data_IF_797862156573
#
_entry.id   IF_797862156573
#
_cell.length_a   1.000
_cell.length_b   1.000
_cell.length_c   1.000
_cell.angle_alpha   90.00
_cell.angle_beta   90.00
_cell.angle_gamma   90.00
#
_symmetry.space_group_name_H-M   'P 1'
#
loop_
_entity.id
_entity.type
_entity.pdbx_description
1 polymer ?
#
# COMPACT_ATOMS: atom_id res chain seq x y z
N UNK A 1 7.08 18.58 26.39
CA UNK A 1 8.44 17.60 25.40
C UNK A 1 7.93 16.74 25.13
N UNK A 2 8.26 15.80 26.25
CA UNK A 2 7.70 14.29 26.00
C UNK A 2 6.63 13.74 25.20
N UNK A 3 5.62 14.37 24.83
CA UNK A 3 4.33 13.87 24.42
C UNK A 3 4.87 14.41 22.66
N UNK A 4 5.91 15.44 22.78
CA UNK A 4 6.39 15.89 20.71
C UNK A 4 7.35 14.72 20.80
N UNK A 5 8.27 14.41 21.22
CA UNK A 5 9.25 13.19 21.29
C UNK A 5 8.51 11.74 20.92
N UNK A 6 7.74 11.63 21.65
CA UNK A 6 6.87 10.25 21.19
C UNK A 6 6.43 11.01 19.95
N UNK A 7 5.71 11.46 19.62
CA UNK A 7 4.94 11.75 18.01
C UNK A 7 6.06 12.12 16.99
N UNK A 8 7.23 12.91 17.40
CA UNK A 8 8.18 12.70 16.04
C UNK A 8 8.81 11.40 15.81
N UNK A 9 9.17 10.40 16.92
CA UNK A 9 9.58 9.02 16.98
C UNK A 9 8.30 8.44 16.38
N UNK A 10 7.31 8.59 16.69
CA UNK A 10 6.16 7.55 15.72
C UNK A 10 6.25 8.01 14.13
N UNK A 11 6.71 9.53 13.78
CA UNK A 11 6.48 9.56 12.72
C UNK A 11 8.11 9.45 11.80
N UNK A 12 8.84 9.10 12.58
CA UNK A 12 9.98 8.69 11.92
C UNK A 12 10.48 7.59 11.51
N UNK A 13 9.10 6.40 12.62
CA UNK A 13 8.58 5.11 12.26
C UNK A 13 8.07 4.71 11.39
N UNK A 14 7.17 6.10 11.09
CA UNK A 14 5.42 5.87 9.99
C UNK A 14 6.86 6.40 8.58
N UNK A 15 7.46 7.09 8.52
CA UNK A 15 8.27 7.89 7.36
C UNK A 15 9.29 6.28 6.40
N UNK A 16 10.36 5.46 7.77
CA UNK A 16 10.58 4.38 7.40
C UNK A 16 9.85 3.05 7.13
N UNK A 17 8.98 3.05 7.49
CA UNK A 17 7.84 1.58 6.87
C UNK A 17 7.20 2.16 5.66
N UNK A 18 6.61 3.39 5.58
CA UNK A 18 6.04 3.75 4.26
C UNK A 18 7.33 3.83 3.63
N UNK A 19 8.86 4.27 3.30
CA UNK A 19 9.73 4.18 2.40
C UNK A 19 10.22 2.75 1.63
N UNK A 20 9.84 1.98 3.00
CA UNK A 20 10.28 0.36 2.49
C UNK A 20 9.08 -0.15 1.67
N UNK A 21 7.85 0.16 2.25
CA UNK A 21 6.69 -0.47 1.41
C UNK A 21 6.45 0.28 0.06
N UNK A 22 6.67 1.15 -0.46
CA UNK A 22 7.39 1.86 -1.63
C UNK A 22 8.09 1.40 -2.41
N UNK A 23 9.07 1.13 -1.69
CA UNK A 23 10.58 0.49 -2.09
C UNK A 23 10.08 -1.21 -2.24
N UNK A 24 9.13 -1.86 -1.50
CA UNK A 24 8.68 -3.22 -1.99
C UNK A 24 8.24 -3.14 -3.28
N UNK A 25 7.05 -2.26 -3.13
CA UNK A 25 6.19 -2.01 -4.54
C UNK A 25 7.12 -1.68 -5.65
N UNK A 26 7.49 -0.67 -5.68
CA UNK A 26 8.50 -0.28 -6.90
C UNK A 26 9.27 -1.65 -7.36
N UNK A 27 10.34 -2.25 -6.22
CA UNK A 27 10.76 -3.64 -6.60
C UNK A 27 9.28 -4.99 -7.41
N UNK A 28 7.87 -4.92 -6.93
CA UNK A 28 7.26 -5.97 -7.44
C UNK A 28 6.68 -5.42 -8.98
N UNK A 29 6.57 -3.92 -9.13
CA UNK A 29 6.36 -3.40 -10.25
C UNK A 29 7.67 -3.48 -11.89
N UNK A 30 8.51 -3.26 -11.13
CA UNK A 30 9.95 -3.79 -11.63
C UNK A 30 9.87 -5.43 -12.29
N UNK A 31 9.59 -6.37 -11.52
CA UNK A 31 9.74 -7.53 -11.62
C UNK A 31 8.21 -8.12 -12.63
N UNK A 32 7.05 -7.28 -12.11
CA UNK A 32 6.39 -7.01 -13.31
C UNK A 32 6.24 -6.63 -14.50
N UNK A 33 7.13 -5.55 -14.89
CA UNK A 33 7.92 -5.18 -16.08
C UNK A 33 8.90 -5.83 -16.90
N UNK A 34 10.00 -6.47 -15.93
CA UNK A 34 10.80 -7.54 -16.57
C UNK A 34 10.84 -9.02 -16.05
N UNK A 35 11.50 -9.56 -17.09
CA UNK A 35 11.07 -10.96 -16.80
C UNK A 35 12.30 -12.02 -16.36
N UNK A 36 13.52 -10.76 -15.62
CA UNK A 36 15.11 -11.47 -15.60
C UNK A 36 15.44 -10.58 -14.63
N UNK A 37 15.06 -9.94 -13.34
CA UNK A 37 14.90 -9.27 -12.47
C UNK A 37 14.97 -10.12 -11.05
N UNK A 38 16.30 -11.21 -11.10
CA UNK A 38 16.78 -11.30 -9.70
C UNK A 38 16.88 -10.22 -8.93
N UNK A 39 15.70 -10.10 -7.99
CA UNK A 39 15.96 -9.45 -6.72
C UNK A 39 16.49 -10.06 -6.12
N UNK A 40 18.12 -9.70 -6.25
CA UNK A 40 19.04 -10.35 -4.77
C UNK A 40 18.30 -10.14 -3.43
N UNK A 41 17.83 -10.84 -2.78
CA UNK A 41 17.02 -10.97 -1.53
C UNK A 41 17.23 -9.53 -0.72
N UNK A 42 16.50 -9.04 -0.19
CA UNK A 42 16.71 -7.46 0.90
C UNK A 42 17.45 -7.76 1.43
N UNK A 43 18.90 -7.03 1.62
CA UNK A 43 19.91 -7.17 2.56
C UNK A 43 19.34 -7.22 4.02
N UNK A 44 19.89 -8.00 4.61
CA UNK A 44 19.23 -8.17 6.52
C UNK A 44 19.75 -7.24 7.00
N UNK A 45 20.26 -5.91 6.50
CA UNK A 45 19.93 -4.53 7.34
C UNK A 45 18.72 -3.82 7.36
N UNK A 46 18.04 -3.89 5.83
CA UNK A 46 16.77 -3.25 5.80
C UNK A 46 15.68 -4.42 5.98
N UNK A 47 16.06 -5.59 6.29
CA UNK A 47 14.90 -6.26 7.00
C UNK A 47 14.68 -5.86 8.61
N UNK A 48 15.60 -5.47 9.21
CA UNK A 48 16.15 -5.21 10.65
C UNK A 48 15.42 -3.73 10.92
N UNK A 49 16.05 -3.20 9.56
CA UNK A 49 15.33 -1.61 9.76
C UNK A 49 13.72 -1.26 9.95
N UNK A 50 13.34 -2.44 9.07
CA UNK A 50 11.92 -2.13 8.95
C UNK A 50 11.30 -2.98 10.25
N UNK A 51 11.72 -4.30 11.07
CA UNK A 51 11.06 -4.74 11.98
C UNK A 51 11.30 -3.54 13.01
N UNK A 52 12.67 -2.82 13.31
CA UNK A 52 12.79 -1.83 14.48
C UNK A 52 11.15 -0.52 13.71
N UNK A 53 11.49 -0.22 12.50
CA UNK A 53 10.23 0.98 12.42
C UNK A 53 8.93 0.62 12.94
N UNK A 54 8.63 -0.76 12.70
CA UNK A 54 7.42 -1.67 12.78
C UNK A 54 6.93 -1.34 14.63
N UNK A 55 7.96 -1.85 15.54
CA UNK A 55 8.85 -1.77 16.68
C UNK A 55 8.49 -0.62 17.47
N UNK A 56 8.81 0.57 16.61
CA UNK A 56 8.73 1.91 16.96
C UNK A 56 7.28 2.13 16.73
N UNK A 57 6.40 2.28 15.90
CA UNK A 57 5.46 2.40 15.84
C UNK A 57 4.13 1.67 16.66
N UNK A 58 4.80 0.79 16.87
CA UNK A 58 3.69 -0.36 17.75
C UNK A 58 3.54 0.61 19.32
N UNK A 59 5.30 0.69 19.85
CA UNK A 59 5.26 0.98 21.42
C UNK A 59 4.58 2.40 21.50
N UNK A 60 5.58 3.28 20.25
CA UNK A 60 4.92 4.76 20.06
C UNK A 60 3.43 5.15 20.39
N UNK A 61 2.89 4.41 19.03
CA UNK A 61 1.53 4.44 19.46
C UNK A 61 1.06 3.94 20.94
N UNK A 62 0.68 3.04 21.01
CA UNK A 62 0.29 2.49 22.29
C UNK A 62 0.96 3.67 23.82
N UNK A 63 1.84 4.07 23.70
CA UNK A 63 2.34 5.14 24.45
C UNK A 63 1.53 6.16 24.04
N UNK A 64 1.45 6.35 22.95
CA UNK A 64 0.51 8.18 23.15
C UNK A 64 -0.83 7.74 23.20
N UNK A 65 -1.66 6.63 22.93
CA UNK A 65 -3.07 5.87 23.72
C UNK A 65 -3.00 6.12 25.20
N UNK A 66 -2.16 5.35 25.86
CA UNK A 66 -2.03 5.32 27.17
C UNK A 66 -1.83 6.71 27.98
N UNK A 67 -0.59 7.68 27.31
CA UNK A 67 -0.61 8.93 28.04
C UNK A 67 -1.69 9.76 27.38
N UNK A 68 -2.46 9.55 26.34
CA UNK A 68 -4.18 9.69 26.07
C UNK A 68 -4.79 10.11 27.44
N UNK A 69 -5.40 8.14 27.28
CA UNK A 69 -6.34 7.49 28.77
C UNK A 69 -5.81 8.20 30.06
N UNK A 70 -4.50 8.24 30.45
CA UNK A 70 -4.50 8.77 31.74
C UNK A 70 -4.79 10.31 31.89
N UNK A 71 -4.82 11.15 30.52
CA UNK A 71 -5.31 12.37 30.93
C UNK A 71 -6.50 12.88 30.70
N UNK A 72 -7.17 11.74 29.90
CA UNK A 72 -8.75 11.91 29.69
C UNK A 72 -9.49 10.79 29.88
N UNK A 73 -9.86 10.24 30.31
CA UNK A 73 -10.66 9.17 30.25
C UNK A 73 -11.63 9.03 29.45
N UNK A 74 -12.24 9.88 28.49
CA UNK A 74 -12.75 9.71 26.92
C UNK A 74 -12.23 10.00 26.07
N UNK A 75 -10.60 9.81 26.07
CA UNK A 75 -10.24 10.23 24.83
C UNK A 75 -9.53 9.12 23.87
N UNK A 76 -10.72 7.62 24.35
CA UNK A 76 -10.75 6.89 22.89
C UNK A 76 -12.33 6.58 22.95
N UNK A 77 -12.87 6.73 23.94
CA UNK A 77 -14.05 6.52 23.29
C UNK A 77 -15.32 7.93 23.01
N UNK A 78 -14.11 8.82 22.94
CA UNK A 78 -14.86 10.36 22.49
C UNK A 78 -13.91 10.79 21.22
N UNK A 79 -13.15 9.82 20.36
CA UNK A 79 -12.54 10.07 19.79
C UNK A 79 -12.64 9.04 18.32
N UNK A 80 -13.99 8.89 17.55
CA UNK A 80 -14.58 8.04 17.04
C UNK A 80 -13.12 7.87 15.24
N UNK A 81 -11.92 8.89 15.46
CA UNK A 81 -11.35 9.39 14.14
C UNK A 81 -10.38 8.26 14.99
N UNK A 82 -10.14 8.06 16.30
CA UNK A 82 -8.99 7.43 16.89
C UNK A 82 -9.58 6.10 16.85
N UNK A 83 -10.70 5.66 17.19
CA UNK A 83 -11.06 4.07 16.94
C UNK A 83 -10.82 3.60 15.42
N UNK A 84 -11.35 3.99 14.43
CA UNK A 84 -11.28 4.21 13.37
C UNK A 84 -9.81 3.91 12.63
N UNK A 85 -9.07 4.80 13.34
CA UNK A 85 -7.33 4.69 13.08
C UNK A 85 -7.23 2.97 13.64
N UNK A 86 -7.28 2.72 14.73
CA UNK A 86 -6.94 1.73 15.42
C UNK A 86 -7.71 0.47 14.22
N UNK A 87 -8.80 0.29 14.43
CA UNK A 87 -9.68 -0.68 13.48
C UNK A 87 -8.67 -0.99 11.98
N UNK A 88 -8.51 0.09 11.68
CA UNK A 88 -7.10 0.18 10.44
C UNK A 88 -6.09 -0.36 10.77
N UNK A 89 -5.12 -0.04 11.59
CA UNK A 89 -4.36 -0.63 12.07
C UNK A 89 -4.37 -2.38 12.46
N UNK A 90 -5.02 -2.34 12.98
CA UNK A 90 -5.32 -4.51 13.13
C UNK A 90 -5.56 -4.91 12.02
N UNK A 91 -6.58 -4.19 10.59
CA UNK A 91 -7.00 -4.90 9.85
C UNK A 91 -5.31 -4.77 8.88
N UNK A 92 -4.78 -3.93 9.08
CA UNK A 92 -3.26 -3.65 8.30
C UNK A 92 -2.19 -4.52 8.80
N UNK A 93 -2.08 -4.88 10.18
CA UNK A 93 -1.63 -6.19 10.77
C UNK A 93 -1.86 -7.68 10.22
N UNK A 94 -2.93 -7.80 10.07
CA UNK A 94 -3.76 -8.89 9.81
C UNK A 94 -3.34 -8.97 8.01
N UNK A 95 -3.66 -8.37 7.42
CA UNK A 95 -3.09 -7.75 5.77
C UNK A 95 -1.57 -8.26 5.69
N UNK A 96 -0.70 -7.44 6.41
CA UNK A 96 1.06 -8.18 6.80
C UNK A 96 0.99 -9.56 6.92
N UNK A 97 0.43 -10.05 7.69
CA UNK A 97 0.32 -11.70 7.91
C UNK A 97 -0.01 -12.00 6.67
N UNK A 98 -1.05 -11.78 5.60
CA UNK A 98 -1.57 -12.35 4.88
C UNK A 98 -0.71 -12.10 3.34
N UNK A 99 0.49 -10.88 3.03
CA UNK A 99 0.91 -10.86 2.08
C UNK A 99 2.13 -11.66 2.51
N UNK A 100 3.21 -11.84 3.76
CA UNK A 100 3.84 -12.24 3.79
C UNK A 100 3.94 -13.60 3.82
N UNK A 101 2.55 -14.54 4.35
CA UNK A 101 2.79 -15.49 3.69
C UNK A 101 2.51 -16.87 2.84
N UNK A 102 1.29 -15.29 2.26
CA UNK A 102 0.55 -16.34 0.79
C UNK A 102 0.95 -15.47 -0.18
N UNK A 103 1.02 -13.87 -0.47
CA UNK A 103 0.62 -13.14 -1.77
C UNK A 103 2.84 -13.24 -1.81
N UNK A 104 3.56 -13.18 -1.26
CA UNK A 104 5.08 -12.49 -1.19
C UNK A 104 5.68 -13.72 -1.71
N UNK A 105 5.18 -15.01 -1.40
CA UNK A 105 5.86 -16.77 -1.83
C UNK A 105 5.01 -16.68 -3.20
N UNK A 106 4.02 -16.41 -3.05
CA UNK A 106 3.24 -17.50 -4.21
C UNK A 106 3.79 -16.35 -5.66
N UNK A 107 4.09 -14.40 -5.61
CA UNK A 107 5.02 -13.94 -6.34
C UNK A 107 6.32 -14.97 -6.85
N UNK A 108 7.07 -15.11 -5.85
CA UNK A 108 8.59 -15.82 -5.75
C UNK A 108 8.25 -17.60 -6.10
N UNK A 109 7.30 -18.22 -6.03
CA UNK A 109 7.67 -19.07 -6.78
C UNK A 109 7.03 -19.36 -7.70
N UNK A 110 6.53 -18.22 -8.64
CA UNK A 110 6.67 -18.01 -10.27
C UNK A 110 5.35 -18.74 -10.97
N UNK A 111 4.93 -17.68 -11.98
CA UNK A 111 4.06 -18.18 -13.45
C UNK A 111 4.26 -16.84 -14.04
N UNK A 112 4.43 -16.45 -15.35
CA UNK A 112 4.04 -14.96 -16.27
C UNK A 112 2.69 -14.72 -15.98
N UNK A 113 2.39 -13.40 -15.23
CA UNK A 113 1.62 -12.71 -15.01
C UNK A 113 0.29 -12.89 -16.17
N UNK A 114 1.12 -13.25 -17.50
CA UNK A 114 0.32 -13.15 -18.51
C UNK A 114 -0.46 -15.12 -18.24
N UNK A 115 -0.27 -15.76 -17.93
CA UNK A 115 -0.77 -17.34 -17.40
C UNK A 115 -1.76 -17.51 -16.16
N UNK A 116 -1.75 -16.12 -15.50
CA UNK A 116 -2.73 -15.84 -14.66
C UNK A 116 -4.03 -16.23 -14.59
N UNK A 117 -4.67 -16.73 -13.48
CA UNK A 117 -6.48 -16.60 -13.57
C UNK A 117 -6.64 -15.76 -12.86
N UNK A 118 -7.93 -15.67 -12.52
CA UNK A 118 -8.45 -14.80 -12.09
C UNK A 118 -8.54 -14.51 -10.84
N UNK A 119 -8.37 -15.55 -10.29
CA UNK A 119 -8.25 -15.81 -8.61
C UNK A 119 -6.81 -15.11 -8.64
N UNK A 120 -5.91 -15.27 -9.02
CA UNK A 120 -4.50 -15.33 -9.12
C UNK A 120 -3.76 -13.67 -9.16
N UNK A 121 -4.72 -12.93 -9.92
CA UNK A 121 -4.84 -11.71 -9.70
C UNK A 121 -5.53 -10.94 -8.45
N UNK A 122 -6.70 -11.48 -8.17
CA UNK A 122 -7.36 -10.99 -6.87
C UNK A 122 -6.55 -11.47 -5.42
N UNK A 123 -5.91 -12.35 -5.68
CA UNK A 123 -4.72 -12.94 -4.47
C UNK A 123 -4.01 -11.77 -4.18
N UNK A 124 -3.26 -11.30 -5.34
CA UNK A 124 -1.94 -10.34 -5.31
C UNK A 124 -2.79 -9.06 -5.18
N UNK A 125 -3.93 -8.70 -5.95
CA UNK A 125 -4.52 -7.36 -5.82
C UNK A 125 -5.07 -6.89 -4.49
N UNK A 126 -5.72 -7.45 -4.00
CA UNK A 126 -6.66 -7.31 -2.77
C UNK A 126 -5.31 -6.48 -2.09
N UNK A 127 -4.76 -7.82 -1.25
CA UNK A 127 -3.22 -7.55 -0.10
C UNK A 127 -3.10 -6.43 -0.38
N UNK A 128 -2.50 -5.59 -1.34
CA UNK A 128 -1.34 -5.11 -2.00
C UNK A 128 -2.32 -3.89 -2.02
N UNK A 129 -3.33 -3.43 -2.66
CA UNK A 129 -4.27 -2.40 -2.47
C UNK A 129 -4.61 -2.38 -1.48
N UNK A 130 -5.02 -3.31 -0.23
CA UNK A 130 -5.53 -2.31 1.52
C UNK A 130 -4.16 -2.01 1.92
N UNK A 131 -3.04 -3.12 1.67
CA UNK A 131 -1.50 -2.55 2.13
C UNK A 131 -1.53 -0.92 1.83
N UNK A 132 -1.25 -0.44 1.05
CA UNK A 132 -1.11 0.67 0.19
C UNK A 132 -2.17 1.89 0.71
N UNK A 133 -3.30 1.69 0.14
CA UNK A 133 -4.54 2.08 0.93
C UNK A 133 -4.29 2.75 2.11
N UNK A 134 -4.12 1.64 2.97
CA UNK A 134 -4.65 1.68 4.74
C UNK A 134 -3.04 2.16 4.98
N UNK A 135 -2.21 2.19 4.69
CA UNK A 135 -0.79 2.84 5.48
C UNK A 135 -0.74 4.53 4.76
N UNK A 136 -0.99 4.53 3.76
CA UNK A 136 -1.35 6.61 3.37
C UNK A 136 -2.21 6.61 4.34
N UNK A 137 -3.08 6.35 4.18
CA UNK A 137 -4.77 6.92 5.07
C UNK A 137 -4.59 6.85 6.09
N UNK A 138 -3.57 5.87 7.44
CA UNK A 138 -3.33 5.68 8.44
C UNK A 138 -2.63 6.86 8.98
N UNK A 139 -1.43 7.22 7.96
CA UNK A 139 -0.44 8.26 7.79
C UNK A 139 -1.02 9.69 8.29
N UNK A 140 -2.22 9.68 7.23
CA UNK A 140 -2.90 10.90 7.12
C UNK A 140 -4.11 11.16 8.24
N UNK A 141 -4.63 10.03 8.58
CA UNK A 141 -5.30 10.29 9.94
C UNK A 141 -4.32 10.79 11.28
N UNK A 142 -3.31 9.95 11.23
CA UNK A 142 -2.42 10.48 12.34
C UNK A 142 -2.09 12.35 12.18
N UNK A 143 -2.24 13.15 11.06
CA UNK A 143 -1.55 14.52 10.90
C UNK A 143 -3.25 15.27 11.13
N UNK A 144 -4.33 14.42 10.50
CA UNK A 144 -5.61 15.06 10.71
C UNK A 144 -6.23 15.41 12.08
N UNK A 145 -5.69 16.41 12.81
CA UNK A 145 -5.87 17.13 13.74
C UNK A 145 -7.82 17.68 13.66
N UNK A 146 -8.18 18.23 12.41
CA UNK A 146 -9.18 18.74 12.62
C UNK A 146 -10.68 18.08 12.62
N UNK A 147 -10.51 16.60 12.47
CA UNK A 147 -10.96 15.73 12.11
C UNK A 147 -11.42 15.22 13.69
N UNK A 148 -10.28 15.19 14.81
CA UNK A 148 -10.29 14.75 15.95
C UNK A 148 -11.49 14.94 17.11
N UNK A 149 -12.42 14.13 16.92
CA UNK A 149 -13.85 14.19 17.71
C UNK A 149 -14.52 15.07 16.94
N UNK A 150 -14.62 15.48 15.64
CA UNK A 150 -15.42 15.87 15.18
C UNK A 150 -16.10 15.23 13.98
N UNK A 151 -15.33 13.68 13.29
CA UNK A 151 -16.11 13.15 12.06
C UNK A 151 -16.30 11.94 13.04
N UNK A 152 -17.20 10.87 12.42
CA UNK A 152 -17.96 10.04 12.83
C UNK A 152 -16.75 8.45 12.45
N UNK A 153 -17.22 7.56 13.01
CA UNK A 153 -16.35 6.57 12.52
C UNK A 153 -16.74 6.10 11.16
N UNK A 154 -17.88 5.97 11.35
CA UNK A 154 -18.00 5.32 9.82
C UNK A 154 -17.66 5.98 8.79
N UNK A 155 -17.75 7.35 8.68
CA UNK A 155 -17.15 8.42 7.52
C UNK A 155 -15.54 7.89 7.71
N UNK A 156 -15.04 7.83 8.46
CA UNK A 156 -13.49 7.45 8.79
C UNK A 156 -13.32 6.09 8.00
N UNK A 157 -14.17 5.15 8.28
CA UNK A 157 -14.48 3.42 7.82
C UNK A 157 -14.93 3.50 6.21
N UNK A 158 -15.59 4.21 5.75
CA UNK A 158 -16.39 4.69 4.75
C UNK A 158 -15.32 5.37 3.96
N UNK A 159 -14.45 6.49 4.17
CA UNK A 159 -13.61 6.91 3.81
C UNK A 159 -12.43 5.91 2.92
N UNK A 160 -11.95 4.78 4.12
CA UNK A 160 -10.84 3.91 3.86
C UNK A 160 -11.34 3.01 3.06
N UNK A 161 -12.68 2.38 2.97
CA UNK A 161 -13.35 1.42 2.10
C UNK A 161 -13.65 2.18 0.51
N UNK A 162 -13.50 3.49 0.27
CA UNK A 162 -13.71 3.97 -0.96
C UNK A 162 -12.28 4.15 -1.62
N UNK A 163 -10.90 4.65 -0.64
CA UNK A 163 -10.10 4.96 -1.20
C UNK A 163 -9.66 3.12 -1.38
N UNK A 164 -9.68 2.17 -0.90
CA UNK A 164 -9.26 0.85 -1.10
C UNK A 164 -10.13 0.72 -2.52
N UNK A 165 -11.63 0.37 -2.80
CA UNK A 165 -12.00 0.53 -3.88
C UNK A 165 -10.99 1.30 -5.13
N UNK A 166 -10.79 2.63 -4.95
CA UNK A 166 -10.09 3.17 -6.25
C UNK A 166 -8.69 2.44 -6.16
N UNK A 167 -7.59 2.50 -5.37
CA UNK A 167 -6.63 1.89 -5.30
C UNK A 167 -6.40 0.00 -6.05
N UNK A 168 -7.54 -0.47 -5.79
CA UNK A 168 -7.61 -2.00 -5.87
C UNK A 168 -7.91 -1.83 -7.73
N UNK A 169 -8.69 -1.30 -8.10
CA UNK A 169 -9.09 -0.61 -9.75
C UNK A 169 -7.77 -0.25 -10.22
N UNK A 170 -6.83 0.88 -9.50
CA UNK A 170 -5.26 0.96 -10.16
C UNK A 170 -4.36 -0.05 -10.29
N UNK A 171 -4.26 -1.23 -8.92
CA UNK A 171 -3.90 -2.28 -8.64
C UNK A 171 -4.01 -3.06 -9.96
N UNK A 172 -5.21 -3.48 -10.12
CA UNK A 172 -5.72 -4.24 -10.85
C UNK A 172 -5.35 -3.68 -12.25
N UNK A 173 -5.82 -2.48 -13.10
CA UNK A 173 -5.63 -2.06 -14.20
C UNK A 173 -3.99 -1.74 -14.41
N UNK A 174 -3.06 -1.89 -13.73
CA UNK A 174 -1.61 -2.34 -13.15
C UNK A 174 -0.81 -3.32 -14.07
N UNK A 175 -1.57 -4.53 -13.05
CA UNK A 175 -1.87 -5.75 -13.34
C UNK A 175 -2.12 -6.75 -14.92
N UNK A 176 -3.52 -6.04 -15.01
CA UNK A 176 -3.69 -6.29 -16.42
C UNK A 176 -2.91 -5.32 -17.38
N UNK A 177 -2.58 -4.63 -17.45
CA UNK A 177 -1.42 -3.88 -18.65
C UNK A 177 0.03 -4.66 -18.51
N UNK A 178 0.47 -4.87 -17.12
CA UNK A 178 1.39 -5.61 -17.05
C UNK A 178 1.20 -7.21 -17.86
N UNK A 179 -0.04 -7.72 -17.82
CA UNK A 179 -0.45 -9.32 -18.65
C UNK A 179 -0.24 -9.16 -20.11
N UNK A 180 -0.65 -8.08 -20.54
CA UNK A 180 -0.87 -7.65 -21.60
C UNK A 180 0.11 -7.61 -22.95
N UNK A 181 1.45 -6.53 -21.99
CA UNK A 181 2.54 -5.90 -22.45
C UNK A 181 3.53 -7.92 -22.70
N UNK A 182 3.00 -9.01 -22.11
CA UNK A 182 3.42 -9.89 -22.38
C UNK A 182 2.89 -10.96 -22.61
N UNK A 183 1.48 -11.13 -23.37
CA UNK A 183 0.84 -12.02 -24.06
C UNK A 183 1.50 -11.84 -25.77
N UNK A 184 1.75 -10.52 -25.83
CA UNK A 184 2.42 -9.79 -27.10
C UNK A 184 3.61 -9.73 -27.23
N UNK A 185 3.87 -10.81 -27.74
CA UNK A 185 5.09 -10.76 -29.19
C UNK A 185 3.99 -10.52 -30.71
N UNK A 186 3.01 -10.35 -30.46
CA UNK A 186 1.69 -9.95 -31.55
C UNK A 186 1.74 -7.94 -31.35
N UNK A 187 1.78 -7.11 -31.89
CA UNK A 187 1.61 -5.75 -31.04
C UNK A 187 0.84 -5.13 -30.37
N UNK A 188 0.69 -4.93 -29.10
CA UNK A 188 -1.03 -4.56 -28.02
C UNK A 188 -1.26 -3.40 -28.92
N UNK A 189 -2.72 -3.19 -28.44
CA UNK A 189 -3.70 -1.99 -29.05
C UNK A 189 -3.64 -0.49 -28.91
N UNK A 190 -2.35 -0.18 -27.73
CA UNK A 190 -1.44 0.92 -27.51
C UNK A 190 -0.25 0.92 -29.19
N UNK A 191 0.17 -0.04 -29.42
CA UNK A 191 1.14 -0.14 -30.31
C UNK A 191 0.47 0.23 -31.51
N UNK A 192 -0.83 -0.19 -32.08
CA UNK A 192 -1.89 -0.34 -33.15
C UNK A 192 -2.15 0.93 -32.96
N UNK A 193 -2.50 1.52 -32.30
CA UNK A 193 -2.57 3.14 -31.90
C UNK A 193 -1.87 4.16 -32.41
N UNK A 194 -0.46 3.95 -31.54
CA UNK A 194 0.98 4.59 -32.37
C UNK A 194 1.08 4.49 -33.78
N UNK A 195 0.81 2.81 -33.81
CA UNK A 195 1.43 2.60 -35.91
C UNK A 195 0.46 3.08 -36.63
N UNK A 196 -1.20 3.14 -36.20
CA UNK A 196 -2.18 3.93 -36.81
C UNK A 196 -2.04 5.41 -36.65
N UNK A 197 -1.85 6.18 -35.71
CA UNK A 197 -1.40 7.71 -35.94
C UNK A 197 -0.44 7.95 -36.52
N UNK A 198 1.30 7.61 -36.27
CA UNK A 198 2.10 7.57 -37.28
C UNK A 198 2.11 7.15 -38.79
N UNK A 199 1.41 6.31 -38.85
CA UNK A 199 0.72 6.70 -40.50
C UNK A 199 -0.36 7.24 -40.81
N UNK A 200 -1.08 7.73 -40.35
CA UNK A 200 -1.80 9.37 -40.42
C UNK A 200 -0.88 10.57 -40.78
N UNK A 201 0.16 10.70 -39.79
CA UNK A 201 0.61 11.83 -39.56
C UNK A 201 1.93 11.36 -41.03
N UNK A 202 2.14 10.08 -41.78
CA UNK A 202 3.18 10.33 -42.40
C UNK A 202 2.22 10.58 -43.64
N UNK A 203 0.85 10.32 -44.07
CA UNK A 203 0.01 10.45 -44.40
C UNK A 203 -0.13 12.19 -45.18
N UNK A 204 -0.46 12.95 -43.90
CA UNK A 204 -0.69 14.63 -43.66
C UNK A 204 0.69 15.12 -44.21
N UNK A 205 2.09 14.34 -44.20
CA UNK A 205 2.81 15.22 -44.62
C UNK A 205 3.30 15.35 -46.09
N UNK A 206 2.20 15.52 -46.79
CA UNK A 206 2.48 15.63 -48.44
C UNK A 206 1.66 17.03 -48.47
#
# INVERSE_FOLDING_TARGET
>A
MFKLLLLFAHLLGTSLALGAIVATDIRLLRRLADDRVRIAPPNPYVMRLITIALMVLYVTGGAMILLGLGADPTYLSGNPKLQGKLVLVVVLTINAFVLHRYTFPGLARGRRVARWKPRDFLRVAVPVALSNCLWLYCAFLGIARPWSRTVSIDFVLGTALWLFGTTLVAVMAVLVIAAQDRTNAEPGWIDVLKRRIDRLATALRI
#
